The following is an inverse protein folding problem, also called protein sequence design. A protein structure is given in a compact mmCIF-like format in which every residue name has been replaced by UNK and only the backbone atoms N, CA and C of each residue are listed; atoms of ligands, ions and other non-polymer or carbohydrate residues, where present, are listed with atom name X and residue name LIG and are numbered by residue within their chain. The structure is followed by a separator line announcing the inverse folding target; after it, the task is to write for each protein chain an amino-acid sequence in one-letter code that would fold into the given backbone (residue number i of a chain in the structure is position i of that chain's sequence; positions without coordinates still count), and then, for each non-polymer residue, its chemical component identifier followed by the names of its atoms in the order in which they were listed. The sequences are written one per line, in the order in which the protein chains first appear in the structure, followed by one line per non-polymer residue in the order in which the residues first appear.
data_IF_916118668973
#
_entry.id   IF_916118668973
#
_cell.length_a   1.000
_cell.length_b   1.000
_cell.length_c   1.000
_cell.angle_alpha   90.00
_cell.angle_beta   90.00
_cell.angle_gamma   90.00
#
_symmetry.space_group_name_H-M   'P 1'
#
loop_
_entity.id
_entity.type
_entity.pdbx_description
1 polymer ?
#
# COMPACT_ATOMS: atom_id res chain seq x y z
N UNK A 1 19.95 80.05 29.62
CA UNK A 1 18.40 80.34 30.54
C UNK A 1 17.85 79.47 30.26
N UNK A 2 16.91 78.45 30.40
CA UNK A 2 15.43 78.17 30.55
C UNK A 2 14.72 77.80 29.38
N UNK A 3 14.03 76.90 29.24
CA UNK A 3 13.09 75.92 29.92
C UNK A 3 12.44 75.06 29.35
N UNK A 4 11.98 73.62 29.35
CA UNK A 4 11.02 73.32 29.01
C UNK A 4 10.07 73.53 27.26
N UNK A 5 9.89 72.75 27.05
CA UNK A 5 9.18 70.77 27.08
C UNK A 5 8.28 70.59 26.31
N UNK A 6 8.09 69.11 25.87
CA UNK A 6 6.49 68.82 25.68
C UNK A 6 6.94 67.08 25.04
N UNK A 7 6.93 66.20 26.04
CA UNK A 7 6.37 64.99 25.79
C UNK A 7 4.82 64.38 24.55
N UNK A 8 4.99 64.19 24.05
CA UNK A 8 3.79 63.28 23.41
C UNK A 8 3.74 63.18 22.16
N UNK A 9 4.26 61.61 21.21
CA UNK A 9 3.25 60.70 22.09
C UNK A 9 2.56 60.36 20.72
N UNK A 10 3.21 58.94 20.21
CA UNK A 10 2.11 58.45 18.67
C UNK A 10 3.40 57.13 18.90
N UNK A 11 2.46 55.72 19.14
CA UNK A 11 2.46 54.67 19.38
C UNK A 11 2.47 54.36 18.00
N UNK A 12 3.74 54.20 17.56
CA UNK A 12 3.24 53.26 15.71
C UNK A 12 3.98 51.78 16.17
N UNK A 13 2.79 50.89 15.55
CA UNK A 13 3.00 49.42 15.62
C UNK A 13 4.20 49.11 15.05
N UNK A 14 4.82 48.18 15.85
CA UNK A 14 5.82 47.07 15.39
C UNK A 14 5.03 46.23 14.82
N UNK A 15 4.90 46.17 13.60
CA UNK A 15 4.62 44.85 13.03
C UNK A 15 4.77 43.91 12.93
N UNK A 16 4.76 42.77 13.58
CA UNK A 16 5.39 41.35 14.45
C UNK A 16 4.99 41.04 12.79
N UNK A 17 6.35 40.59 12.02
CA UNK A 17 6.15 39.39 10.91
C UNK A 17 6.31 38.39 11.49
N UNK A 18 5.93 37.67 11.59
CA UNK A 18 5.36 36.61 12.20
C UNK A 18 5.73 35.40 10.83
N UNK A 19 7.00 35.04 10.29
CA UNK A 19 7.13 34.04 9.70
C UNK A 19 6.20 32.90 9.55
N UNK A 20 5.19 32.65 9.48
CA UNK A 20 4.46 31.18 8.97
C UNK A 20 5.57 30.18 8.27
N UNK A 21 6.39 29.86 8.94
CA UNK A 21 7.13 28.98 8.54
C UNK A 21 5.84 28.01 8.56
N UNK A 22 5.53 27.06 7.44
CA UNK A 22 4.76 26.03 7.41
C UNK A 22 5.03 24.76 8.30
N UNK A 23 4.29 24.74 9.24
CA UNK A 23 4.77 23.46 10.33
C UNK A 23 4.98 21.95 9.99
N UNK A 24 6.21 22.03 9.91
CA UNK A 24 6.76 20.30 9.29
C UNK A 24 5.93 19.34 10.14
N UNK A 25 4.62 19.21 10.09
CA UNK A 25 4.40 18.02 10.32
C UNK A 25 5.34 17.21 10.57
N UNK A 26 5.65 16.90 11.82
CA UNK A 26 6.53 15.80 11.84
C UNK A 26 6.32 14.32 11.26
N UNK A 27 7.17 14.41 9.94
CA UNK A 27 7.26 12.91 9.41
C UNK A 27 7.56 11.35 10.03
N UNK A 28 7.83 11.34 11.13
CA UNK A 28 8.33 10.91 11.96
C UNK A 28 8.06 9.72 12.52
N UNK A 29 6.39 9.18 12.32
CA UNK A 29 5.86 7.97 12.56
C UNK A 29 5.18 6.91 12.03
N UNK A 30 5.29 7.14 10.69
CA UNK A 30 4.71 6.48 9.91
C UNK A 30 4.56 5.00 9.46
N UNK A 31 5.98 4.44 10.06
CA UNK A 31 6.28 3.67 10.18
C UNK A 31 6.11 2.86 11.78
N UNK A 32 5.48 3.68 12.37
CA UNK A 32 4.87 3.39 13.93
C UNK A 32 3.88 2.55 14.11
N UNK A 33 4.24 1.08 14.62
CA UNK A 33 2.63 -0.19 14.80
C UNK A 33 1.81 0.66 15.63
N UNK A 34 0.21 0.47 15.20
CA UNK A 34 -0.65 1.49 16.09
C UNK A 34 -1.46 0.39 16.46
N UNK A 35 -0.93 -0.29 17.56
CA UNK A 35 -1.36 -1.48 18.01
C UNK A 35 -2.38 -1.30 18.65
N UNK A 36 -3.51 -2.38 18.95
CA UNK A 36 -4.94 -2.50 19.40
C UNK A 36 -4.96 -3.77 19.91
N UNK A 37 -5.66 -4.32 21.25
CA UNK A 37 -6.24 -5.06 21.91
C UNK A 37 -7.14 -5.77 21.01
N UNK A 38 -7.85 -5.23 19.93
CA UNK A 38 -8.79 -6.45 19.29
C UNK A 38 -8.25 -7.63 18.93
N UNK A 39 -8.47 -8.64 18.86
CA UNK A 39 -8.59 -10.45 18.22
C UNK A 39 -8.55 -10.32 16.70
N UNK A 40 -9.04 -9.12 16.46
CA UNK A 40 -9.23 -9.11 14.62
C UNK A 40 -8.01 -7.91 14.30
N UNK A 41 -7.65 -7.33 15.11
CA UNK A 41 -6.17 -6.33 14.96
C UNK A 41 -5.25 -7.18 13.77
N UNK A 42 -5.09 -6.28 12.51
CA UNK A 42 -4.03 -6.40 11.44
C UNK A 42 -3.19 -5.15 11.30
N UNK A 43 -2.38 -5.20 10.79
CA UNK A 43 -1.64 -3.63 10.25
C UNK A 43 -0.59 -3.82 9.63
N UNK A 44 -0.73 -3.60 8.66
CA UNK A 44 -0.04 -3.87 7.69
C UNK A 44 1.05 -2.69 6.65
N UNK A 45 2.51 -2.52 6.47
CA UNK A 45 2.82 -1.77 5.41
C UNK A 45 3.86 -2.33 4.39
N UNK A 46 3.06 -2.15 3.40
CA UNK A 46 3.22 -2.77 2.07
C UNK A 46 4.28 -1.99 1.22
N UNK A 47 5.30 -2.59 0.27
CA UNK A 47 5.91 -1.85 -0.19
C UNK A 47 6.46 -2.29 -1.43
N UNK A 48 6.54 -1.96 -2.98
CA UNK A 48 5.90 -2.33 -4.26
C UNK A 48 6.89 -2.05 -5.13
N UNK A 49 7.81 -2.61 -5.90
CA UNK A 49 8.28 -2.47 -6.98
C UNK A 49 8.23 -3.23 -8.10
N UNK A 50 7.68 -2.34 -9.16
CA UNK A 50 7.54 -2.67 -10.36
C UNK A 50 9.01 -2.10 -11.20
N UNK A 51 9.82 -3.25 -11.67
CA UNK A 51 10.96 -2.80 -12.54
C UNK A 51 10.78 -2.60 -13.93
N UNK A 52 11.48 -2.11 -14.59
CA UNK A 52 11.68 -2.13 -16.01
C UNK A 52 12.09 -3.14 -16.82
N UNK A 53 12.45 -4.06 -16.43
CA UNK A 53 12.86 -5.30 -17.14
C UNK A 53 11.30 -6.57 -16.68
N UNK A 54 10.08 -5.72 -16.13
CA UNK A 54 9.20 -6.12 -16.00
C UNK A 54 9.00 -7.46 -14.66
N UNK A 55 10.41 -7.69 -13.65
CA UNK A 55 10.30 -7.95 -12.16
C UNK A 55 9.29 -6.88 -11.77
N UNK A 56 8.47 -8.09 -10.58
CA UNK A 56 7.55 -7.43 -9.81
C UNK A 56 8.46 -8.06 -8.81
N UNK A 57 8.33 -6.78 -7.52
CA UNK A 57 8.69 -6.94 -5.98
C UNK A 57 7.36 -6.37 -4.92
N UNK A 58 7.53 -7.53 -4.16
CA UNK A 58 6.41 -7.35 -3.05
C UNK A 58 7.01 -7.82 -1.78
N UNK A 59 7.39 -6.49 -1.13
CA UNK A 59 7.78 -6.45 0.87
C UNK A 59 6.65 -6.58 1.65
N UNK A 60 6.36 -6.78 2.81
CA UNK A 60 5.48 -6.89 3.43
C UNK A 60 5.49 -6.64 4.90
N UNK A 61 5.71 -5.70 5.87
CA UNK A 61 5.55 -5.93 7.64
C UNK A 61 4.17 -5.92 8.19
N UNK A 62 4.19 -7.10 8.81
CA UNK A 62 2.51 -6.64 9.35
C UNK A 62 2.55 -7.32 10.92
N UNK A 63 2.04 -6.38 11.94
CA UNK A 63 1.54 -7.00 13.22
C UNK A 63 0.24 -7.07 13.35
N UNK A 64 0.06 -8.39 14.14
CA UNK A 64 -1.44 -9.00 14.23
C UNK A 64 -2.05 -9.56 15.37
N UNK A 65 -3.13 -10.24 15.67
CA UNK A 65 -3.77 -10.36 16.79
C UNK A 65 -4.68 -11.85 16.15
N UNK A 66 -4.16 -11.53 14.79
CA UNK A 66 -5.24 -12.69 14.26
C UNK A 66 -4.42 -14.18 14.79
N UNK A 67 -5.18 -15.21 14.86
CA UNK A 67 -4.42 -16.64 15.11
C UNK A 67 -4.06 -16.71 17.25
N UNK A 68 -3.09 -17.81 16.78
CA UNK A 68 -2.70 -18.24 18.18
C UNK A 68 -1.57 -16.83 19.11
N UNK A 69 -1.65 -16.39 20.01
CA UNK A 69 -1.22 -15.12 20.47
C UNK A 69 -1.39 -13.67 20.14
N UNK A 70 -0.51 -12.31 20.21
CA UNK A 70 -1.33 -11.11 20.29
C UNK A 70 0.21 -10.46 19.50
N UNK A 71 0.33 -9.65 19.56
CA UNK A 71 1.30 -8.67 18.50
C UNK A 71 2.15 -9.59 17.67
N UNK A 72 1.74 -10.73 17.08
CA UNK A 72 2.54 -11.06 15.81
C UNK A 72 3.27 -10.70 15.11
N UNK A 73 4.78 -10.43 14.63
CA UNK A 73 5.16 -10.01 13.84
C UNK A 73 5.22 -10.79 12.21
N UNK A 74 4.90 -10.53 11.43
CA UNK A 74 4.99 -10.89 9.99
C UNK A 74 5.78 -10.24 9.17
N UNK A 75 6.91 -10.92 7.90
CA UNK A 75 7.52 -10.60 7.23
C UNK A 75 7.65 -11.28 6.06
N UNK A 76 7.47 -10.65 5.23
CA UNK A 76 7.00 -11.41 3.28
C UNK A 76 7.74 -10.81 2.81
N UNK A 77 8.24 -11.24 1.86
CA UNK A 77 8.85 -11.13 0.39
C UNK A 77 8.20 -11.90 -0.83
N UNK A 78 7.93 -11.57 -2.01
CA UNK A 78 8.05 -11.96 -2.98
C UNK A 78 8.63 -11.10 -4.56
N UNK A 79 9.49 -12.26 -4.68
CA UNK A 79 10.10 -11.54 -6.32
C UNK A 79 9.55 -12.36 -7.36
N UNK A 80 8.50 -11.98 -8.20
CA UNK A 80 8.43 -12.34 -9.70
C UNK A 80 8.92 -12.02 -10.56
N UNK A 81 9.93 -12.69 -11.45
CA UNK A 81 10.83 -11.89 -12.49
C UNK A 81 9.90 -12.84 -13.80
N UNK A 82 10.15 -12.03 -15.12
CA UNK A 82 8.91 -12.84 -16.16
C UNK A 82 9.92 -13.50 -16.56
N UNK A 83 9.13 -15.16 -17.33
CA UNK A 83 9.21 -16.77 -17.17
C UNK A 83 9.97 -17.23 -16.46
N UNK A 84 10.22 -16.80 -14.97
CA UNK A 84 10.98 -17.52 -13.93
C UNK A 84 9.64 -17.83 -12.61
N UNK A 85 10.37 -19.03 -11.85
CA UNK A 85 9.04 -19.42 -10.72
C UNK A 85 9.04 -17.99 -9.39
N UNK A 86 8.40 -18.00 -8.96
CA UNK A 86 8.38 -16.88 -7.60
C UNK A 86 9.32 -17.33 -6.81
N UNK A 87 10.11 -16.14 -6.09
CA UNK A 87 10.84 -16.98 -5.11
C UNK A 87 10.45 -15.86 -3.93
N UNK A 88 10.11 -16.28 -2.92
CA UNK A 88 9.80 -15.82 -1.76
C UNK A 88 9.98 -15.92 -0.43
N UNK A 89 10.13 -15.30 0.79
CA UNK A 89 10.07 -16.03 1.92
C UNK A 89 9.33 -15.64 2.85
N UNK A 90 8.96 -16.23 3.64
CA UNK A 90 8.55 -15.43 5.07
C UNK A 90 9.04 -15.96 6.53
N UNK A 91 8.78 -14.82 7.70
CA UNK A 91 9.34 -14.65 8.68
C UNK A 91 7.96 -14.52 9.84
N UNK A 92 7.77 -14.87 10.78
CA UNK A 92 6.86 -15.07 11.74
C UNK A 92 7.59 -14.87 12.89
N UNK A 93 7.51 -13.82 14.01
CA UNK A 93 8.29 -12.87 14.77
C UNK A 93 7.67 -12.82 16.50
N UNK A 94 7.69 -12.95 17.55
CA UNK A 94 6.79 -12.50 18.78
C UNK A 94 7.50 -11.12 18.88
N UNK A 95 6.39 -10.63 19.70
CA UNK A 95 6.33 -9.28 20.30
C UNK A 95 7.55 -8.92 20.33
N UNK A 96 8.02 -9.27 20.86
CA UNK A 96 9.78 -8.64 21.48
C UNK A 96 10.42 -8.82 20.53
N UNK A 97 10.22 -9.35 19.76
CA UNK A 97 11.73 -9.34 18.42
C UNK A 97 11.08 -8.46 16.73
N UNK A 98 10.29 -7.39 17.72
CA UNK A 98 9.91 -6.33 16.53
C UNK A 98 10.02 -5.15 17.45
N UNK A 99 9.88 -4.04 16.54
CA UNK A 99 9.96 -2.79 17.36
C UNK A 99 10.07 -1.78 16.28
N UNK A 100 9.51 -1.01 17.21
CA UNK A 100 9.86 0.96 16.03
C UNK A 100 10.60 1.82 16.61
N UNK A 101 12.01 1.96 16.16
CA UNK A 101 12.75 3.25 16.41
C UNK A 101 12.70 4.67 16.01
N UNK A 102 12.31 5.30 17.20
CA UNK A 102 11.51 6.95 16.60
C UNK A 102 12.68 7.52 16.48
N UNK A 103 14.02 7.18 16.84
CA UNK A 103 15.12 8.20 16.56
C UNK A 103 15.55 7.78 15.42
N UNK A 104 15.99 6.72 14.81
CA UNK A 104 15.92 6.51 13.43
C UNK A 104 14.78 6.24 12.64
N UNK A 105 13.50 6.31 12.54
CA UNK A 105 12.09 6.20 11.99
C UNK A 105 12.44 4.99 10.95
N UNK A 106 12.81 3.95 12.29
CA UNK A 106 13.17 2.49 11.84
C UNK A 106 12.07 1.54 12.44
N UNK A 107 11.05 0.64 11.28
CA UNK A 107 10.74 -0.83 12.10
C UNK A 107 11.45 -1.75 11.70
N UNK A 108 11.35 -2.75 12.40
CA UNK A 108 12.36 -3.58 12.52
C UNK A 108 11.26 -5.14 12.78
N UNK A 109 11.74 -5.81 12.16
CA UNK A 109 10.40 -7.27 12.50
C UNK A 109 11.55 -8.34 12.25
N UNK A 110 12.28 -9.05 13.29
CA UNK A 110 13.18 -10.25 13.22
C UNK A 110 14.12 -9.72 12.13
N UNK A 111 14.47 -10.13 10.95
CA UNK A 111 15.49 -9.83 10.40
C UNK A 111 15.41 -8.64 9.15
N UNK A 112 13.68 -8.45 8.77
CA UNK A 112 13.11 -7.42 7.98
C UNK A 112 13.16 -5.91 8.44
N UNK A 113 13.72 -4.88 8.12
CA UNK A 113 13.63 -3.53 8.08
C UNK A 113 13.07 -2.91 7.22
N UNK A 114 12.43 -1.56 7.72
CA UNK A 114 11.49 -0.73 6.70
C UNK A 114 12.13 0.72 7.20
N UNK A 115 12.65 1.57 6.90
CA UNK A 115 13.42 2.79 7.53
C UNK A 115 12.87 4.13 6.05
N UNK A 116 11.69 5.11 7.20
CA UNK A 116 11.94 6.48 5.97
C UNK A 116 12.37 7.61 6.58
N UNK A 117 13.43 7.96 6.23
CA UNK A 117 14.12 9.20 6.78
C UNK A 117 14.65 9.97 5.68
N UNK A 118 15.33 11.32 5.92
CA UNK A 118 16.27 11.77 5.03
C UNK A 118 16.10 11.68 3.28
N UNK A 119 14.83 11.87 3.30
CA UNK A 119 14.46 12.20 1.91
C UNK A 119 13.81 10.49 1.07
N UNK A 120 14.44 9.90 1.73
CA UNK A 120 14.40 8.57 1.51
C UNK A 120 13.56 7.52 2.14
N UNK A 121 13.09 6.15 1.62
CA UNK A 121 12.86 4.89 2.25
C UNK A 121 13.75 3.93 2.19
N UNK A 122 13.97 3.21 2.77
CA UNK A 122 14.85 1.56 2.76
C UNK A 122 14.23 0.86 3.06
N UNK A 123 13.82 -0.80 2.43
CA UNK A 123 13.08 -1.62 3.14
C UNK A 123 14.30 -2.69 2.59
N UNK A 124 14.75 -3.31 3.59
CA UNK A 124 15.09 -4.58 3.50
C UNK A 124 15.06 -5.89 4.09
N UNK A 125 14.87 -6.84 3.45
CA UNK A 125 13.95 -8.08 3.17
C UNK A 125 14.70 -9.36 3.30
N UNK A 126 14.74 -10.74 4.02
CA UNK A 126 15.50 -11.75 3.21
C UNK A 126 14.58 -12.62 2.21
N UNK A 127 14.83 -13.38 1.07
CA UNK A 127 14.14 -14.22 0.57
C UNK A 127 14.65 -15.63 0.75
N UNK A 128 14.45 -16.45 0.41
CA UNK A 128 15.19 -18.14 0.27
C UNK A 128 16.44 -18.09 -0.41
N UNK A 129 17.02 -18.27 0.61
CA UNK A 129 18.67 -18.43 0.54
C UNK A 129 19.37 -16.52 0.20
N UNK A 130 18.95 -15.75 0.54
CA UNK A 130 18.76 -14.45 -0.31
C UNK A 130 18.46 -13.13 0.65
N UNK A 131 18.58 -11.84 0.03
CA UNK A 131 17.93 -10.79 0.35
C UNK A 131 17.15 -9.62 -0.51
N UNK A 132 16.54 -9.13 -0.70
CA UNK A 132 15.84 -7.74 -1.25
C UNK A 132 16.19 -6.37 -0.26
N UNK A 133 16.83 -5.20 -0.98
CA UNK A 133 17.02 -4.35 -0.59
C UNK A 133 16.08 -3.54 -1.47
N UNK A 134 15.11 -2.48 -1.06
CA UNK A 134 14.41 -1.92 -2.05
C UNK A 134 14.73 -0.27 -1.53
N UNK A 135 15.43 0.59 -2.34
CA UNK A 135 15.40 2.19 -1.93
C UNK A 135 14.68 3.13 -3.04
N UNK A 136 13.80 3.53 -2.27
CA UNK A 136 12.70 4.64 -2.59
C UNK A 136 12.98 6.22 -2.35
N UNK A 137 13.85 6.60 -3.89
CA UNK A 137 14.22 8.16 -3.82
C UNK A 137 13.02 8.87 -3.10
N UNK A 138 12.05 8.63 -2.14
CA UNK A 138 11.40 9.40 -1.06
C UNK A 138 11.06 8.99 -0.13
N UNK A 139 10.91 9.87 1.36
CA UNK A 139 10.36 9.64 2.13
C UNK A 139 9.02 9.38 2.45
N UNK A 140 8.15 8.35 3.28
CA UNK A 140 6.65 7.74 3.23
C UNK A 140 6.31 9.30 3.92
N UNK A 141 5.31 9.59 3.37
CA UNK A 141 4.06 10.35 3.50
C UNK A 141 3.09 9.67 4.09
N UNK A 142 1.94 10.45 4.86
CA UNK A 142 0.43 9.30 5.02
C UNK A 142 0.27 10.55 4.44
N UNK A 143 -0.90 10.02 3.15
CA UNK A 143 -1.99 10.64 2.18
C UNK A 143 -3.03 9.47 2.34
N UNK A 144 -4.38 10.60 2.98
CA UNK A 144 -5.30 10.09 3.70
C UNK A 144 -6.00 10.88 1.97
N UNK A 145 -7.30 9.73 1.63
CA UNK A 145 -8.26 9.90 0.47
C UNK A 145 -9.49 9.85 0.49
N UNK A 146 -10.62 10.25 0.45
CA UNK A 146 -11.79 10.18 0.57
C UNK A 146 -12.15 8.96 0.44
N UNK A 147 -12.49 8.08 1.57
CA UNK A 147 -12.61 6.83 1.78
C UNK A 147 -12.00 5.57 2.37
N UNK A 148 -10.44 6.39 3.01
CA UNK A 148 -9.35 5.86 3.62
C UNK A 148 -9.96 5.67 4.89
N UNK A 149 -10.92 5.50 5.51
CA UNK A 149 -11.48 4.88 6.57
C UNK A 149 -12.77 4.30 6.52
N UNK A 150 -13.39 3.20 6.53
CA UNK A 150 -14.53 2.85 7.09
C UNK A 150 -14.86 2.36 8.41
N UNK A 151 -16.04 2.01 8.76
CA UNK A 151 -16.61 2.09 10.36
C UNK A 151 -17.35 0.88 9.95
N UNK A 152 -17.52 0.10 11.04
CA UNK A 152 -18.47 -1.12 11.04
C UNK A 152 -18.47 -1.56 11.97
N UNK A 153 -19.78 -0.79 13.03
CA UNK A 153 -20.10 -0.93 14.57
C UNK A 153 -19.26 -0.07 14.97
N UNK A 154 -18.57 -0.55 15.89
CA UNK A 154 -17.38 0.08 17.35
C UNK A 154 -16.00 -0.27 16.32
N UNK A 155 -15.52 -1.00 15.01
CA UNK A 155 -14.77 -1.62 14.15
C UNK A 155 -14.33 -0.34 12.89
N UNK A 156 -13.00 -0.77 12.79
CA UNK A 156 -12.35 0.55 12.09
C UNK A 156 -11.08 0.11 11.26
N UNK A 157 -11.41 0.10 9.57
CA UNK A 157 -10.67 -0.09 8.98
C UNK A 157 -9.49 1.50 8.49
N UNK A 158 -8.78 1.64 7.79
CA UNK A 158 -8.19 2.93 7.84
C UNK A 158 -7.02 2.07 6.94
N UNK A 159 -6.65 3.18 5.51
CA UNK A 159 -6.03 2.97 4.13
C UNK A 159 -5.41 4.03 3.83
N UNK A 160 -3.74 4.03 4.19
CA UNK A 160 -3.59 5.23 3.42
C UNK A 160 -2.41 5.26 2.43
N UNK A 161 -2.07 5.60 1.08
CA UNK A 161 -1.23 5.62 0.43
C UNK A 161 0.14 6.59 0.73
N UNK A 162 1.57 5.83 1.08
CA UNK A 162 2.54 6.65 1.73
C UNK A 162 3.46 7.00 0.68
N UNK A 163 3.70 6.35 -0.27
CA UNK A 163 3.97 6.69 -1.51
C UNK A 163 3.28 6.26 -2.68
N UNK A 164 2.93 7.16 -3.57
CA UNK A 164 2.02 6.67 -4.39
C UNK A 164 2.87 6.82 -5.42
N UNK A 165 4.20 7.41 -5.71
CA UNK A 165 5.33 7.71 -6.74
C UNK A 165 6.45 7.61 -6.58
N UNK A 166 7.34 6.37 -6.70
CA UNK A 166 8.98 7.23 -6.39
C UNK A 166 9.78 6.65 -7.26
N UNK A 167 10.71 6.66 -7.72
CA UNK A 167 11.82 5.86 -8.03
C UNK A 167 12.38 5.14 -7.19
N UNK A 168 12.48 3.99 -7.60
CA UNK A 168 12.88 2.51 -7.07
C UNK A 168 14.25 2.04 -7.40
N UNK A 169 15.28 1.89 -6.97
CA UNK A 169 16.25 1.29 -6.83
C UNK A 169 16.45 -0.21 -6.06
N UNK A 170 16.41 -0.99 -6.90
CA UNK A 170 16.31 -2.42 -6.29
C UNK A 170 17.53 -3.54 -6.33
N UNK A 171 18.23 -4.15 -5.18
CA UNK A 171 19.55 -4.94 -4.78
C UNK A 171 18.98 -6.21 -4.73
N UNK A 172 18.89 -6.63 -5.49
CA UNK A 172 18.42 -8.78 -4.90
C UNK A 172 19.63 -9.63 -4.92
N UNK A 173 20.26 -10.38 -3.87
CA UNK A 173 21.38 -10.66 -3.77
C UNK A 173 20.69 -12.02 -3.69
N UNK A 174 21.50 -12.66 -4.80
CA UNK A 174 21.25 -14.25 -4.90
C UNK A 174 21.79 -15.45 -3.98
N UNK A 175 21.15 -16.14 -3.42
CA UNK A 175 22.09 -17.16 -2.73
C UNK A 175 23.53 -17.50 -3.39
N UNK A 176 23.64 -17.70 -4.60
CA UNK A 176 25.02 -18.32 -5.13
C UNK A 176 25.33 -17.35 -6.49
N UNK A 177 26.01 -16.33 -6.40
CA UNK A 177 25.91 -15.15 -7.47
C UNK A 177 26.58 -13.23 -7.03
N UNK A 178 26.32 -12.84 -8.38
CA UNK A 178 26.65 -11.27 -7.88
C UNK A 178 25.16 -10.77 -7.18
N UNK A 179 24.73 -9.56 -6.82
CA UNK A 179 23.70 -8.94 -6.60
C UNK A 179 22.90 -8.07 -7.84
N UNK A 180 21.64 -8.39 -8.13
CA UNK A 180 21.55 -7.56 -9.26
C UNK A 180 20.48 -6.50 -8.87
N UNK A 181 20.98 -5.40 -9.72
CA UNK A 181 20.61 -3.90 -9.09
C UNK A 181 19.31 -4.02 -10.83
N UNK A 182 18.19 -3.38 -9.89
CA UNK A 182 17.27 -3.03 -11.09
C UNK A 182 16.80 -1.88 -10.73
N UNK A 183 16.13 -0.83 -11.73
CA UNK A 183 15.62 0.28 -11.39
C UNK A 183 14.19 0.42 -11.85
N UNK A 184 12.94 0.81 -11.46
CA UNK A 184 11.77 1.19 -11.82
C UNK A 184 10.96 2.00 -10.90
N UNK A 185 9.76 1.98 -10.88
CA UNK A 185 8.94 2.38 -10.14
C UNK A 185 8.32 1.62 -8.73
N UNK A 186 8.19 2.86 -7.51
CA UNK A 186 7.58 2.57 -6.36
C UNK A 186 6.56 2.80 -5.50
N UNK A 187 6.14 1.99 -4.99
CA UNK A 187 4.68 2.22 -4.28
C UNK A 187 4.75 2.00 -2.86
N UNK A 188 4.17 2.69 -1.89
CA UNK A 188 4.06 2.00 -0.66
C UNK A 188 2.73 2.27 -0.02
N UNK A 189 1.91 1.71 0.77
CA UNK A 189 0.85 1.68 1.87
C UNK A 189 1.03 1.37 3.11
N UNK A 190 -0.14 1.78 3.55
CA UNK A 190 -0.21 1.37 5.03
C UNK A 190 -1.86 1.48 5.42
N UNK A 191 -1.95 0.27 6.13
CA UNK A 191 -3.08 -0.14 6.50
C UNK A 191 -3.33 -0.79 7.57
N UNK A 192 -4.44 -0.49 8.21
CA UNK A 192 -4.75 -0.42 9.99
C UNK A 192 -6.19 -1.10 10.13
N UNK A 193 -6.57 -2.24 10.83
CA UNK A 193 -7.62 -2.84 10.55
C UNK A 193 -8.20 -3.54 12.23
N UNK A 194 -9.43 -3.05 12.24
CA UNK A 194 -10.11 -4.03 13.33
C UNK A 194 -11.12 -4.73 13.25
N UNK A 195 -11.49 -4.28 11.44
CA UNK A 195 -12.70 -4.86 11.06
C UNK A 195 -12.10 -6.58 10.63
N UNK A 196 -12.54 -7.70 10.69
CA UNK A 196 -12.58 -8.86 10.34
C UNK A 196 -12.37 -9.20 9.06
N UNK A 197 -11.22 -9.52 7.97
CA UNK A 197 -11.05 -9.54 6.62
C UNK A 197 -12.27 -9.45 6.09
N UNK A 198 -13.05 -10.79 6.25
CA UNK A 198 -14.38 -11.43 5.76
C UNK A 198 -15.65 -10.14 5.74
N UNK A 199 -15.82 -9.14 6.58
CA UNK A 199 -16.68 -8.36 6.80
C UNK A 199 -16.35 -6.93 6.05
N UNK A 200 -14.82 -6.61 5.61
CA UNK A 200 -14.39 -5.62 4.95
C UNK A 200 -14.66 -4.45 3.49
N UNK A 201 -14.72 -6.13 2.80
CA UNK A 201 -14.91 -6.17 1.16
C UNK A 201 -15.47 -7.32 0.69
N UNK A 202 -16.47 -7.19 -0.27
CA UNK A 202 -16.85 -8.40 -1.25
C UNK A 202 -15.37 -8.29 -2.19
N UNK A 203 -14.62 -6.85 -2.57
CA UNK A 203 -13.90 -7.35 -3.89
C UNK A 203 -13.17 -5.85 -3.66
N UNK A 204 -11.90 -5.59 -4.21
CA UNK A 204 -11.38 -4.81 -4.34
C UNK A 204 -10.46 -4.89 -5.49
N UNK A 205 -10.28 -3.87 -5.93
CA UNK A 205 -9.66 -3.23 -7.46
C UNK A 205 -8.36 -2.46 -6.95
N UNK A 206 -7.24 -2.49 -7.53
CA UNK A 206 -6.42 -1.81 -7.66
C UNK A 206 -5.59 -1.82 -8.61
N UNK A 207 -5.07 -0.91 -8.84
CA UNK A 207 -3.64 -0.48 -10.68
C UNK A 207 -2.83 0.37 -10.19
N UNK A 208 -1.82 0.00 -10.48
CA UNK A 208 -0.57 0.87 -10.31
C UNK A 208 0.54 1.21 -12.08
N UNK A 209 -0.27 1.59 -12.28
CA UNK A 209 1.11 2.29 -13.31
C UNK A 209 2.35 2.74 -13.17
N UNK A 210 3.71 2.43 -12.61
CA UNK A 210 4.55 2.69 -11.74
C UNK A 210 5.45 3.17 -12.59
N UNK A 211 5.58 2.24 -13.66
CA UNK A 211 6.62 2.89 -15.23
C UNK A 211 6.04 3.50 -16.43
N UNK A 212 7.43 4.35 -17.16
CA UNK A 212 7.14 4.66 -18.39
C UNK A 212 6.76 6.55 -17.00
N UNK A 213 6.45 7.53 -18.55
CA UNK A 213 5.95 8.57 -18.69
C UNK A 213 4.92 8.96 -17.81
N UNK A 214 4.16 8.09 -17.75
CA UNK A 214 2.25 8.18 -17.54
C UNK A 214 1.68 7.09 -16.11
N UNK A 215 2.57 7.89 -14.90
CA UNK A 215 2.25 7.21 -14.01
C UNK A 215 0.60 7.48 -13.08
N UNK A 216 -0.36 6.27 -12.33
CA UNK A 216 -1.07 6.25 -11.93
C UNK A 216 -1.62 5.35 -10.87
N UNK A 217 -1.99 5.80 -9.87
CA UNK A 217 -2.81 4.80 -8.92
C UNK A 217 -4.26 4.61 -8.97
N UNK A 218 -4.48 3.38 -8.80
CA UNK A 218 -6.45 3.40 -8.89
C UNK A 218 -6.59 2.53 -7.63
N UNK A 219 -7.50 2.88 -7.12
CA UNK A 219 -8.10 2.31 -5.79
C UNK A 219 -9.29 2.30 -5.80
N UNK A 220 -10.13 1.24 -5.74
CA UNK A 220 -11.28 0.62 -5.81
C UNK A 220 -12.09 -0.37 -4.61
N UNK A 221 -12.98 -0.59 -4.16
CA UNK A 221 -13.59 -1.15 -2.73
C UNK A 221 -15.18 -1.22 -3.51
N UNK A 222 -15.70 -2.30 -3.39
CA UNK A 222 -17.00 -2.91 -2.67
C UNK A 222 -17.11 -3.20 -1.51
N UNK A 223 -17.86 -2.72 -0.37
CA UNK A 223 -18.04 -3.39 0.71
C UNK A 223 -19.33 -4.40 0.75
N UNK A 224 -19.58 -5.49 2.19
CA UNK A 224 -20.92 -6.10 2.03
C UNK A 224 -21.75 -5.68 1.93
N UNK A 225 -22.28 -4.55 2.07
CA UNK A 225 -23.06 -3.92 1.81
C UNK A 225 -23.47 -3.66 0.33
N UNK A 226 -22.73 -3.71 -0.28
CA UNK A 226 -22.75 -3.20 -2.01
C UNK A 226 -22.67 -1.85 -1.92
N UNK A 227 -21.86 -1.00 -0.89
CA UNK A 227 -21.47 0.51 -1.39
C UNK A 227 -19.98 0.28 -1.41
N UNK A 228 -19.92 1.48 -2.43
CA UNK A 228 -18.75 1.69 -3.05
C UNK A 228 -17.83 2.74 -1.94
N UNK A 229 -16.43 2.55 -1.47
CA UNK A 229 -15.72 3.86 -1.84
C UNK A 229 -14.32 2.76 -0.33
N UNK A 230 -13.39 3.17 -1.05
CA UNK A 230 -12.89 4.50 -1.49
C UNK A 230 -12.55 3.50 -3.23
N UNK A 231 -12.99 4.64 -4.10
CA UNK A 231 -13.12 4.51 -5.54
C UNK A 231 -12.51 6.13 -6.19
N UNK A 232 -11.35 5.54 -6.62
CA UNK A 232 -10.42 6.84 -6.93
C UNK A 232 -9.54 6.13 -7.65
N UNK A 233 -9.23 7.53 -8.63
CA UNK A 233 -8.10 7.17 -9.50
C UNK A 233 -6.94 8.92 -9.49
N UNK A 234 -5.88 8.52 -9.13
CA UNK A 234 -4.72 9.50 -9.06
C UNK A 234 -3.35 9.50 -10.36
N UNK A 235 -3.28 10.91 -10.93
CA UNK A 235 -2.31 10.82 -11.30
C UNK A 235 -1.30 11.52 -10.94
N UNK A 236 0.40 10.86 -10.97
CA UNK A 236 1.37 11.64 -10.56
C UNK A 236 1.71 13.39 -10.94
N UNK A 237 1.60 14.25 -9.94
CA UNK A 237 1.09 15.54 -9.92
C UNK A 237 0.18 15.97 -10.10
N UNK A 238 -0.90 14.89 -10.02
CA UNK A 238 -2.44 15.66 -9.89
C UNK A 238 -2.94 15.55 -8.48
N UNK A 239 -4.53 15.63 -8.42
CA UNK A 239 -4.93 15.40 -7.21
C UNK A 239 -5.35 14.33 -7.79
N UNK A 240 -6.09 13.53 -6.13
CA UNK A 240 -6.63 12.09 -6.83
C UNK A 240 -8.35 12.37 -6.76
N UNK A 241 -8.78 11.92 -8.35
CA UNK A 241 -10.01 12.42 -8.67
C UNK A 241 -11.02 11.02 -8.22
N UNK A 242 -12.40 11.40 -7.21
CA UNK A 242 -13.04 10.68 -6.87
C UNK A 242 -14.07 9.89 -8.56
N UNK A 243 -14.23 9.02 -7.83
CA UNK A 243 -15.03 8.26 -9.27
C UNK A 243 -16.35 7.76 -8.26
N UNK A 244 -17.52 6.75 -8.87
CA UNK A 244 -18.45 6.78 -8.04
C UNK A 244 -18.61 5.17 -8.25
N UNK A 245 -18.46 4.32 -8.65
CA UNK A 245 -18.74 2.92 -8.78
C UNK A 245 -17.61 2.25 -10.16
N UNK A 246 -17.31 0.96 -9.89
CA UNK A 246 -17.25 -0.03 -10.43
C UNK A 246 -17.98 -1.27 -11.14
N UNK A 247 -17.41 -1.80 -11.88
CA UNK A 247 -17.97 -3.09 -12.37
C UNK A 247 -16.50 -4.06 -12.13
N UNK A 248 -16.76 -4.80 -11.93
CA UNK A 248 -16.14 -6.45 -12.43
C UNK A 248 -16.72 -7.60 -13.23
N UNK A 249 -16.13 -7.79 -14.02
CA UNK A 249 -16.35 -9.34 -15.21
C UNK A 249 -15.18 -9.95 -15.38
N UNK A 250 -15.04 -11.49 -14.70
CA UNK A 250 -13.71 -12.57 -14.75
C UNK A 250 -14.61 -13.40 -16.10
N UNK A 251 -13.30 -13.60 -16.96
CA UNK A 251 -13.18 -14.79 -17.82
C UNK A 251 -12.54 -16.06 -17.28
N UNK A 252 -12.95 -16.88 -17.34
CA UNK A 252 -11.83 -18.41 -16.90
C UNK A 252 -12.25 -18.41 -15.71
N UNK A 253 -11.31 -19.33 -14.82
CA UNK A 253 -11.14 -19.74 -13.46
C UNK A 253 -10.26 -20.17 -13.28
N UNK A 254 -9.72 -19.81 -11.57
CA UNK A 254 -8.13 -19.47 -11.33
C UNK A 254 -7.48 -18.92 -11.99
N UNK A 255 -5.99 -19.92 -12.23
CA UNK A 255 -5.14 -19.31 -12.65
C UNK A 255 -5.24 -18.92 -14.19
N UNK A 256 -6.17 -18.92 -14.94
CA UNK A 256 -6.42 -18.69 -15.71
C UNK A 256 -7.71 -17.34 -15.86
N UNK A 257 -7.96 -17.05 -14.81
CA UNK A 257 -8.81 -15.31 -14.87
C UNK A 257 -8.43 -14.71 -15.80
N UNK A 258 -9.16 -14.36 -16.65
CA UNK A 258 -9.07 -12.90 -17.17
C UNK A 258 -9.70 -11.58 -16.44
N UNK A 259 -9.77 -10.34 -16.55
CA UNK A 259 -10.39 -9.51 -15.65
C UNK A 259 -10.73 -8.36 -16.41
N UNK A 260 -12.01 -7.75 -16.84
CA UNK A 260 -12.33 -6.90 -16.95
C UNK A 260 -12.90 -5.49 -15.93
N UNK A 261 -12.50 -4.36 -15.84
CA UNK A 261 -13.14 -3.40 -14.66
C UNK A 261 -13.52 -2.12 -15.84
N UNK A 262 -14.57 -1.92 -15.44
CA UNK A 262 -15.12 -0.57 -15.39
C UNK A 262 -15.46 0.07 -14.58
N UNK A 263 -14.81 1.63 -14.76
CA UNK A 263 -14.80 2.23 -13.75
C UNK A 263 -15.52 3.58 -14.03
N UNK A 264 -16.59 4.12 -13.51
CA UNK A 264 -17.45 5.26 -13.34
C UNK A 264 -17.54 6.87 -12.88
N UNK A 265 -17.62 7.43 -13.76
CA UNK A 265 -17.55 8.79 -13.32
C UNK A 265 -18.54 9.83 -14.12
N UNK A 266 -19.93 10.79 -13.70
CA UNK A 266 -20.70 11.67 -14.56
C UNK A 266 -21.73 10.53 -14.84
N UNK A 267 -21.66 9.31 -14.39
CA UNK A 267 -23.01 8.09 -15.11
C UNK A 267 -22.23 7.76 -16.35
N UNK A 268 -21.23 7.52 -16.73
CA UNK A 268 -20.82 7.11 -17.98
C UNK A 268 -19.54 6.51 -17.33
N UNK A 269 -18.97 5.37 -18.56
CA UNK A 269 -17.92 4.80 -18.20
C UNK A 269 -16.59 5.76 -18.53
N UNK A 270 -15.58 5.94 -17.63
CA UNK A 270 -14.36 6.76 -17.64
C UNK A 270 -13.26 6.34 -17.60
N UNK A 271 -13.02 5.21 -17.52
CA UNK A 271 -12.22 4.27 -17.30
C UNK A 271 -12.10 2.82 -17.64
N UNK A 272 -11.68 1.66 -18.33
CA UNK A 272 -12.03 0.59 -19.00
C UNK A 272 -10.23 0.16 -17.94
N UNK A 273 -10.22 -1.15 -17.25
CA UNK A 273 -8.64 -1.82 -16.96
C UNK A 273 -9.15 -3.22 -17.90
N UNK A 274 -7.98 -3.73 -18.03
CA UNK A 274 -8.01 -5.35 -18.34
C UNK A 274 -7.08 -5.75 -18.15
N UNK A 275 -7.00 -7.00 -17.91
CA UNK A 275 -5.84 -8.17 -17.57
C UNK A 275 -5.07 -8.68 -18.69
N UNK A 276 -3.79 -8.50 -18.81
CA UNK A 276 -3.16 -8.88 -20.05
C UNK A 276 -2.49 -10.34 -19.48
N UNK A 277 -1.60 -10.51 -18.29
CA UNK A 277 -0.62 -11.67 -18.20
C UNK A 277 -1.48 -11.47 -16.66
N UNK A 278 -1.51 -13.37 -16.16
CA UNK A 278 -1.55 -13.02 -14.64
C UNK A 278 0.18 -13.49 -14.02
N UNK A 279 0.84 -12.82 -13.09
CA UNK A 279 1.88 -13.06 -12.47
C UNK A 279 1.40 -13.52 -11.33
N UNK A 280 0.38 -13.74 -10.95
CA UNK A 280 0.50 -14.12 -9.47
C UNK A 280 -1.00 -14.71 -9.16
N UNK A 281 -1.38 -15.80 -8.33
CA UNK A 281 -2.84 -15.93 -7.51
C UNK A 281 -2.11 -16.40 -6.07
N UNK A 282 -2.75 -15.64 -5.41
CA UNK A 282 -2.67 -16.02 -4.01
C UNK A 282 -4.07 -16.26 -3.25
N UNK A 283 -3.90 -17.34 -2.68
CA UNK A 283 -5.47 -18.04 -1.80
C UNK A 283 -5.00 -18.86 -0.66
N UNK A 284 -4.85 -17.94 0.39
CA UNK A 284 -4.20 -18.59 1.43
C UNK A 284 -4.65 -19.45 2.47
N UNK A 285 -5.87 -19.10 2.11
CA UNK A 285 -7.08 -19.93 2.91
C UNK A 285 -7.23 -21.56 1.82
N UNK A 286 -7.30 -21.44 1.05
CA UNK A 286 -7.32 -22.73 0.13
C UNK A 286 -6.07 -23.69 -0.04
N UNK A 287 -4.81 -22.53 0.20
CA UNK A 287 -3.96 -23.34 0.29
C UNK A 287 -3.48 -24.00 1.31
N UNK A 288 -4.09 -24.06 2.25
CA UNK A 288 -4.21 -25.13 3.95
C UNK A 288 -5.11 -26.13 3.82
N UNK A 289 -5.63 -26.53 2.80
CA UNK A 289 -6.21 -27.75 2.23
C UNK A 289 -7.67 -27.20 3.09
N UNK A 290 -8.55 -28.67 2.58
CA UNK A 290 -10.23 -28.34 2.85
C UNK A 290 -10.01 -28.19 4.68
N UNK A 291 -9.30 -29.30 5.30
CA UNK A 291 -9.39 -29.26 6.65
C UNK A 291 -9.14 -28.22 7.44
N UNK A 292 -8.01 -27.56 7.51
CA UNK A 292 -7.12 -26.85 8.18
C UNK A 292 -7.84 -25.24 7.44
N UNK A 293 -8.37 -25.23 5.85
CA UNK A 293 -9.12 -23.62 5.33
C UNK A 293 -10.68 -23.75 6.43
N UNK A 294 -11.24 -24.65 6.41
CA UNK A 294 -12.50 -24.58 6.56
C UNK A 294 -11.99 -24.00 8.24
N UNK A 295 -11.26 -24.68 9.10
CA UNK A 295 -11.37 -23.85 10.59
C UNK A 295 -11.00 -22.46 10.59
N UNK A 296 -9.97 -21.67 9.66
CA UNK A 296 -9.90 -20.16 9.86
C UNK A 296 -11.04 -19.46 9.26
N UNK A 297 -11.43 -20.03 7.97
CA UNK A 297 -12.44 -19.20 7.18
C UNK A 297 -13.26 -18.26 7.73
N UNK A 298 -13.78 -18.89 9.03
CA UNK A 298 -15.11 -18.33 9.34
C UNK A 298 -14.39 -17.23 10.51
N UNK A 299 -13.05 -17.39 10.73
CA UNK A 299 -12.02 -15.73 11.00
C UNK A 299 -11.68 -14.57 10.07
N UNK A 300 -11.08 -15.63 9.30
CA UNK A 300 -9.89 -14.38 8.06
C UNK A 300 -10.89 -14.51 7.02
N UNK A 301 -12.08 -15.22 6.80
CA UNK A 301 -12.38 -15.23 5.48
C UNK A 301 -12.21 -16.22 4.24
N UNK A 302 -11.89 -15.98 3.24
CA UNK A 302 -11.81 -17.05 2.08
C UNK A 302 -11.10 -15.87 1.07
N UNK A 303 -9.91 -14.92 1.31
CA UNK A 303 -9.76 -13.91 0.18
C UNK A 303 -9.00 -14.64 -0.97
N UNK A 304 -9.13 -14.28 -2.09
CA UNK A 304 -8.13 -14.64 -3.03
C UNK A 304 -7.39 -13.68 -3.94
N UNK A 305 -6.54 -13.56 -3.78
CA UNK A 305 -5.71 -12.21 -4.69
C UNK A 305 -4.98 -12.48 -5.92
N UNK A 306 -5.76 -11.80 -7.28
CA UNK A 306 -4.75 -12.03 -8.42
C UNK A 306 -4.36 -11.18 -8.59
N UNK A 307 -2.90 -11.19 -8.77
CA UNK A 307 -1.88 -9.96 -9.07
C UNK A 307 -1.45 -10.15 -10.81
N UNK A 308 -2.25 -9.51 -11.95
CA UNK A 308 -2.03 -9.25 -13.10
C UNK A 308 -1.24 -8.07 -13.79
N UNK A 309 -0.14 -8.33 -15.03
CA UNK A 309 -0.07 -6.93 -15.94
C UNK A 309 -1.32 -6.97 -16.46
N UNK A 310 -1.30 -5.28 -16.49
CA UNK A 310 -2.79 -4.78 -17.35
C UNK A 310 -2.61 -3.45 -18.05
N UNK A 311 -4.19 -3.13 -18.73
CA UNK A 311 -3.80 -1.97 -19.54
C UNK A 311 -5.10 -1.01 -19.09
N UNK A 312 -5.08 -0.17 -18.68
CA UNK A 312 -5.82 0.95 -18.53
C UNK A 312 -5.93 2.24 -19.83
N UNK A 313 -7.98 1.81 -19.77
CA UNK A 313 -7.72 2.76 -21.03
C UNK A 313 -8.52 3.88 -20.83
N UNK A 314 -8.74 4.97 -21.52
CA UNK A 314 -9.51 6.10 -21.16
C UNK A 314 -9.85 7.01 -22.34
N UNK A 315 -10.88 7.28 -22.84
CA UNK A 315 -11.37 8.46 -23.70
C UNK A 315 -10.43 9.27 -23.84
N UNK A 316 -9.84 9.09 -25.59
CA UNK A 316 -9.23 10.51 -25.94
C UNK A 316 -7.07 10.20 -25.09
N UNK A 317 -7.04 9.40 -24.60
CA UNK A 317 -5.89 9.59 -23.66
C UNK A 317 -5.28 8.08 -24.49
N UNK A 318 -3.94 8.17 -24.51
CA UNK A 318 -3.16 6.46 -24.59
C UNK A 318 -3.43 5.54 -23.58
N UNK A 319 -3.25 4.25 -23.66
CA UNK A 319 -3.62 3.36 -22.69
C UNK A 319 -2.32 3.33 -22.29
N UNK A 320 -2.54 3.27 -20.57
CA UNK A 320 -1.39 3.23 -19.87
C UNK A 320 -1.13 1.69 -19.31
N UNK A 321 -0.04 1.13 -19.18
CA UNK A 321 0.50 -0.22 -18.53
C UNK A 321 0.58 -0.24 -16.96
N UNK A 322 0.50 -1.15 -16.41
CA UNK A 322 0.46 -1.58 -15.13
C UNK A 322 0.43 -2.58 -14.28
N UNK A 323 0.41 -2.50 -13.15
CA UNK A 323 0.16 -4.13 -12.26
C UNK A 323 -1.64 -4.07 -11.86
N UNK A 324 -2.56 -4.69 -12.19
CA UNK A 324 -3.89 -5.04 -11.97
C UNK A 324 -3.59 -5.98 -10.60
N UNK A 325 -4.04 -5.75 -9.61
CA UNK A 325 -4.13 -5.97 -8.24
C UNK A 325 -6.27 -6.32 -8.07
N UNK A 326 -6.59 -7.33 -8.26
CA UNK A 326 -7.94 -8.16 -7.78
C UNK A 326 -8.23 -8.94 -7.04
N UNK A 327 -8.77 -8.50 -5.38
CA UNK A 327 -9.03 -9.36 -4.38
C UNK A 327 -10.61 -9.55 -4.24
N UNK A 328 -11.01 -10.42 -4.24
CA UNK A 328 -12.14 -11.37 -4.44
C UNK A 328 -12.07 -12.25 -2.27
N UNK A 329 -13.69 -12.05 -1.98
CA UNK A 329 -13.94 -12.91 -0.69
C UNK A 329 -14.74 -14.34 -1.36
N UNK A 330 -13.68 -15.37 -1.00
CA UNK A 330 -14.45 -16.57 -1.96
C UNK A 330 -13.70 -16.42 -3.73
N UNK A 331 -14.19 -17.53 -3.89
CA UNK A 331 -13.78 -17.26 -5.74
C UNK A 331 -15.32 -17.85 -6.17
N UNK A 332 -15.65 -16.31 -6.75
CA UNK A 332 -17.10 -16.31 -7.92
C UNK A 332 -17.16 -17.34 -8.63
#
# INVERSE_FOLDING_TARGET
MRREGRLQGLKGLALAAALALPSVAAAGAVLEPKVSPSDTYGENFSFIGDLDDGTFIFAQLTVTNIGPGSRIGLCRTTVLTPGQKAWSAQTKVKSRDWGYDAKTATLKMGPCSARSAQGATRVEVPLDGGRVLLEYAAPMMPQAREGSEVEVGKDRYHHEVTLAFSPLKATVQRPRGEDVVYTGGGYADHTRTTIAPAKLAKRWVRFRALRGDEKLVLLAREGQDGEYGPVYAWEEGAKARPLEHFTLAREGVKEKSAWKVELFAGGASAMVLRSTSLLQRSAPVEDLGAVLGSLVRSVVGSPVTYLHRAVLEREGKAPVTGLMEVTLEGDL
#
